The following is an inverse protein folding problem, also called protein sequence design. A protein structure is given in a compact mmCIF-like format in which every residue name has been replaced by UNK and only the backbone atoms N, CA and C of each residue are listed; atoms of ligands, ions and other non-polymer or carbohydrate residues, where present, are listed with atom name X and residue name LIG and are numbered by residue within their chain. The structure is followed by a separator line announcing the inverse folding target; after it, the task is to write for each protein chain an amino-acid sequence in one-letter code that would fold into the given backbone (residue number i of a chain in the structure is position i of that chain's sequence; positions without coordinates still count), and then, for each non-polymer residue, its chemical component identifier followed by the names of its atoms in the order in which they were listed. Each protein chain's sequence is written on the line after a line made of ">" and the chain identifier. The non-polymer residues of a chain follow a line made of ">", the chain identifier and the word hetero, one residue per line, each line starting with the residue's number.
data_IF_946222954747
#
_entry.id   IF_946222954747
#
_cell.length_a   1.000
_cell.length_b   1.000
_cell.length_c   1.000
_cell.angle_alpha   90.00
_cell.angle_beta   90.00
_cell.angle_gamma   90.00
#
_symmetry.space_group_name_H-M   'P 1'
#
loop_
_entity.id
_entity.type
_entity.pdbx_description
1 polymer ?
#
# COMPACT_ATOMS: atom_id res chain seq x y z
N UNK A 1 -7.30 0.53 19.78
CA UNK A 1 -6.54 1.14 18.96
C UNK A 1 -6.57 0.11 17.73
N UNK A 2 -7.44 -0.10 17.52
CA UNK A 2 -7.85 -1.22 15.94
C UNK A 2 -7.17 -0.88 14.66
N UNK A 3 -7.79 0.56 14.50
CA UNK A 3 -7.41 1.16 12.84
C UNK A 3 -6.08 1.22 13.07
N UNK A 4 -5.12 2.26 14.28
CA UNK A 4 -4.20 2.40 14.28
C UNK A 4 -2.91 0.85 13.83
N UNK A 5 -2.88 -0.19 14.53
CA UNK A 5 -2.68 -1.07 14.26
C UNK A 5 -2.81 -1.94 13.34
N UNK A 6 -4.51 -1.84 12.14
CA UNK A 6 -4.31 -2.37 10.93
C UNK A 6 -3.17 -1.36 10.18
N UNK A 7 -3.35 -0.11 10.22
CA UNK A 7 -2.37 0.81 9.67
C UNK A 7 -0.35 0.55 9.83
N UNK A 8 -0.08 0.21 10.98
CA UNK A 8 1.28 -0.66 11.53
C UNK A 8 1.23 -1.66 10.53
N UNK A 9 0.09 -2.46 10.05
CA UNK A 9 0.06 -3.81 9.15
C UNK A 9 0.40 -3.25 7.90
N UNK A 10 0.23 -2.35 7.15
CA UNK A 10 -0.32 -1.91 6.03
C UNK A 10 1.39 -1.22 5.64
N UNK A 11 1.92 -0.35 6.77
CA UNK A 11 3.18 0.68 6.61
C UNK A 11 4.45 -0.58 6.41
N UNK A 12 3.83 -1.53 7.32
CA UNK A 12 5.31 -2.80 7.90
C UNK A 12 5.32 -3.52 6.53
N UNK A 13 4.18 -3.70 6.12
CA UNK A 13 4.51 -4.63 4.49
C UNK A 13 4.64 -4.03 3.52
N UNK A 14 4.40 -2.39 3.21
CA UNK A 14 4.48 -1.17 2.40
C UNK A 14 6.31 -1.57 2.82
N UNK A 15 7.16 -1.13 3.70
CA UNK A 15 8.70 -1.11 3.74
C UNK A 15 9.39 -2.62 3.35
N UNK A 16 8.47 -3.73 3.50
CA UNK A 16 8.80 -5.14 3.06
C UNK A 16 8.94 -4.75 0.60
N UNK A 17 7.88 -4.45 0.55
CA UNK A 17 7.68 -4.02 -0.77
C UNK A 17 8.67 -3.60 -1.64
N UNK A 18 9.03 -2.18 -0.99
CA UNK A 18 10.30 -1.41 -1.21
C UNK A 18 11.80 -2.07 -0.61
N UNK A 19 11.66 -2.70 -0.17
CA UNK A 19 13.17 -3.35 0.36
C UNK A 19 13.55 -4.71 -0.62
N UNK A 20 12.62 -5.61 -0.67
CA UNK A 20 12.41 -6.18 -2.02
C UNK A 20 12.55 -5.97 -3.16
N UNK A 21 12.20 -4.78 -3.70
CA UNK A 21 12.24 -3.95 -5.06
C UNK A 21 13.67 -3.48 -4.65
N UNK A 22 14.19 -3.00 -3.84
CA UNK A 22 15.37 -2.28 -4.33
C UNK A 22 16.42 -3.25 -4.50
N UNK A 23 16.19 -4.54 -3.38
CA UNK A 23 16.91 -5.79 -4.17
C UNK A 23 17.15 -6.36 -5.02
N UNK A 24 15.57 -6.16 -5.66
CA UNK A 24 15.85 -6.59 -7.15
C UNK A 24 16.23 -6.11 -8.24
N UNK A 25 16.00 -4.55 -8.12
CA UNK A 25 16.83 -3.50 -9.01
C UNK A 25 18.05 -3.73 -8.62
N UNK A 26 18.27 -3.57 -7.46
CA UNK A 26 20.23 -3.52 -7.30
C UNK A 26 20.78 -4.98 -8.22
N UNK A 27 20.05 -6.17 -8.01
CA UNK A 27 20.21 -7.19 -8.83
C UNK A 27 20.18 -7.35 -10.08
N UNK A 28 19.56 -6.65 -10.97
CA UNK A 28 19.62 -5.90 -12.09
C UNK A 28 21.01 -4.76 -12.84
N UNK A 29 21.05 -4.02 -12.03
CA UNK A 29 22.44 -2.96 -11.89
C UNK A 29 23.34 -4.13 -12.00
N UNK A 30 23.16 -5.09 -11.83
CA UNK A 30 24.44 -6.12 -11.37
C UNK A 30 24.60 -6.45 -12.97
N UNK A 31 24.18 -6.68 -13.21
CA UNK A 31 23.72 -7.43 -14.88
C UNK A 31 23.48 -7.01 -15.94
N UNK A 32 23.36 -5.82 -15.87
CA UNK A 32 23.01 -4.18 -17.10
C UNK A 32 24.03 -4.48 -18.19
N UNK A 33 23.85 -4.79 -19.37
CA UNK A 33 25.19 -4.44 -20.39
C UNK A 33 24.72 -3.34 -20.86
N UNK A 34 25.91 -2.37 -21.49
CA UNK A 34 25.74 -1.18 -22.49
C UNK A 34 25.11 -1.35 -23.42
N UNK A 35 24.39 -2.74 -23.84
CA UNK A 35 23.62 -2.38 -24.91
C UNK A 35 22.19 -2.55 -24.18
N UNK A 36 21.73 -2.74 -23.30
CA UNK A 36 20.16 -2.73 -22.36
C UNK A 36 20.32 -1.80 -22.74
N UNK A 37 19.02 -1.37 -23.16
CA UNK A 37 18.10 -0.33 -24.00
C UNK A 37 17.89 0.99 -22.65
N UNK A 38 17.34 1.97 -23.61
CA UNK A 38 16.60 2.95 -23.11
C UNK A 38 15.04 2.56 -22.55
N UNK A 39 14.95 1.35 -22.85
CA UNK A 39 13.72 0.76 -21.34
C UNK A 39 13.49 0.16 -20.35
N UNK A 40 15.18 -0.17 -20.10
CA UNK A 40 15.67 -0.41 -18.67
C UNK A 40 15.30 0.65 -17.84
N UNK A 41 15.98 1.82 -18.46
CA UNK A 41 15.73 3.50 -17.58
C UNK A 41 14.12 3.98 -17.52
N UNK A 42 13.55 3.76 -18.64
CA UNK A 42 11.90 4.05 -18.58
C UNK A 42 11.45 3.59 -17.87
N UNK A 43 11.30 1.28 -17.54
CA UNK A 43 10.81 1.23 -16.43
C UNK A 43 11.32 0.96 -15.22
N UNK A 44 12.53 1.73 -14.96
CA UNK A 44 12.87 2.21 -13.65
C UNK A 44 12.69 3.74 -12.89
N UNK A 45 12.21 4.67 -13.77
CA UNK A 45 11.40 5.69 -13.35
C UNK A 45 10.33 5.60 -13.14
N UNK A 46 9.33 4.12 -14.01
CA UNK A 46 7.73 4.45 -13.45
C UNK A 46 7.84 3.61 -12.29
N UNK A 47 8.74 2.55 -12.28
CA UNK A 47 8.71 1.75 -10.66
C UNK A 47 9.25 3.32 -9.79
N UNK A 48 10.02 4.06 -9.86
CA UNK A 48 10.34 5.49 -8.92
C UNK A 48 8.88 5.89 -8.86
N UNK A 49 8.03 6.36 -9.35
CA UNK A 49 6.73 7.20 -9.56
C UNK A 49 5.87 6.37 -8.95
N UNK A 50 5.95 4.91 -8.70
CA UNK A 50 4.80 4.70 -8.50
C UNK A 50 5.32 4.13 -6.71
N UNK A 51 6.51 3.96 -6.34
CA UNK A 51 7.02 4.03 -5.00
C UNK A 51 6.94 5.40 -3.87
N UNK A 52 6.72 6.89 -5.29
CA UNK A 52 6.60 7.97 -4.79
C UNK A 52 5.03 8.17 -4.26
N UNK A 53 4.37 7.24 -5.50
CA UNK A 53 2.75 7.29 -5.19
C UNK A 53 2.18 6.46 -4.05
N UNK A 54 3.11 5.55 -3.99
CA UNK A 54 2.93 4.56 -2.23
C UNK A 54 3.24 5.58 -1.36
N UNK A 55 4.36 6.42 -1.03
CA UNK A 55 4.70 7.47 -0.18
C UNK A 55 3.68 8.48 0.14
N UNK A 56 2.96 8.80 -0.76
CA UNK A 56 1.76 9.61 -0.60
C UNK A 56 0.95 9.11 0.31
N UNK A 57 0.55 8.37 -0.60
CA UNK A 57 -0.99 7.46 0.03
C UNK A 57 -0.45 6.71 1.54
N UNK A 58 0.99 7.02 1.90
CA UNK A 58 1.55 6.20 3.37
C UNK A 58 1.47 7.41 4.10
N UNK A 59 1.78 8.45 3.57
CA UNK A 59 1.45 9.68 4.50
C UNK A 59 -0.05 10.52 5.09
N UNK A 60 -0.70 10.12 3.78
CA UNK A 60 -1.82 10.75 3.94
C UNK A 60 -2.71 9.72 5.24
N UNK A 61 -2.28 8.16 4.89
CA UNK A 61 -2.70 7.56 5.74
C UNK A 61 -2.32 7.60 7.45
N UNK A 62 -1.19 7.79 7.53
CA UNK A 62 -0.57 8.42 8.76
C UNK A 62 -1.36 9.57 9.83
N UNK A 63 -1.44 10.92 8.32
CA UNK A 63 -2.46 12.02 8.64
C UNK A 63 -3.64 11.83 9.25
N UNK A 64 -4.49 10.98 8.82
CA UNK A 64 -5.68 10.36 8.91
C UNK A 64 -5.85 10.05 10.32
N UNK A 65 -4.98 8.85 10.89
CA UNK A 65 -4.90 8.26 12.35
C UNK A 65 -5.12 9.54 13.46
N UNK A 66 -4.78 10.54 13.42
CA UNK A 66 -4.50 11.57 13.78
C UNK A 66 -6.30 12.12 14.22
N UNK A 67 -6.89 12.60 15.62
CA UNK A 67 -8.71 13.04 15.53
C UNK A 67 -8.34 14.25 14.97
N UNK A 68 -9.86 14.47 14.69
CA UNK A 68 -10.83 13.30 14.30
C UNK A 68 -10.22 12.76 12.95
N UNK A 69 -10.80 11.51 12.69
CA UNK A 69 -10.10 10.53 12.34
C UNK A 69 -10.87 10.14 10.71
N UNK A 70 -10.18 10.21 9.85
CA UNK A 70 -11.05 10.67 8.44
C UNK A 70 -10.91 9.24 7.79
N UNK A 71 -12.04 8.34 8.30
CA UNK A 71 -12.14 6.89 7.32
C UNK A 71 -12.20 6.95 5.88
N UNK A 72 -13.07 7.59 5.37
CA UNK A 72 -13.19 8.07 4.11
C UNK A 72 -12.00 8.33 2.91
N UNK A 73 -11.15 9.04 4.17
CA UNK A 73 -9.45 9.74 3.79
C UNK A 73 -8.42 8.09 3.27
N UNK A 74 -8.93 7.77 4.70
CA UNK A 74 -8.10 6.59 4.59
C UNK A 74 -8.34 5.32 3.70
N UNK A 75 -9.97 4.84 3.33
CA UNK A 75 -10.25 4.30 2.63
C UNK A 75 -9.91 4.63 1.00
N UNK A 76 -9.91 5.65 0.40
CA UNK A 76 -9.48 6.40 -1.29
C UNK A 76 -7.71 6.06 -0.73
N UNK A 77 -7.04 6.02 0.29
CA UNK A 77 -5.57 5.89 0.74
C UNK A 77 -5.31 4.51 0.30
N UNK A 78 -5.93 3.64 0.65
CA UNK A 78 -5.93 1.98 0.70
C UNK A 78 -6.00 1.34 -0.77
N UNK A 79 -7.06 2.05 -1.35
CA UNK A 79 -7.69 1.68 -2.93
C UNK A 79 -6.19 1.77 -3.76
N UNK A 80 -5.62 3.65 -3.38
CA UNK A 80 -4.64 3.96 -4.74
C UNK A 80 -3.29 3.06 -3.96
N UNK A 81 -3.17 2.63 -3.23
CA UNK A 81 -2.06 1.69 -3.03
C UNK A 81 -2.01 0.79 -3.09
N UNK A 82 -3.11 -0.23 -3.43
CA UNK A 82 -3.55 -1.10 -3.80
C UNK A 82 -3.53 -1.47 -5.31
N UNK A 83 -3.53 -0.45 -5.70
CA UNK A 83 -3.56 0.02 -7.42
C UNK A 83 -2.01 -0.32 -7.80
N UNK A 84 -1.39 0.99 -6.86
CA UNK A 84 -0.17 1.26 -7.06
C UNK A 84 0.95 -0.13 -6.88
N UNK A 85 0.09 -1.05 -6.00
CA UNK A 85 1.50 -2.50 -6.14
C UNK A 85 1.19 -3.62 -7.14
N UNK A 86 -0.29 -3.62 -7.45
CA UNK A 86 -0.87 -3.97 -9.01
C UNK A 86 0.37 -3.37 -10.37
N UNK A 87 0.37 -2.09 -10.55
CA UNK A 87 1.50 -1.73 -11.43
C UNK A 87 2.47 -1.88 -10.89
N UNK A 88 3.60 -2.20 -9.60
CA UNK A 88 4.78 -2.76 -9.42
C UNK A 88 5.17 -3.81 -10.10
N UNK A 89 4.16 -4.77 -9.57
CA UNK A 89 3.85 -5.92 -10.13
C UNK A 89 4.41 -6.41 -11.52
N UNK A 90 2.98 -5.35 -12.47
CA UNK A 90 3.56 -5.33 -13.93
C UNK A 90 4.71 -4.74 -14.70
N UNK A 91 5.16 -3.98 -14.16
CA UNK A 91 6.56 -3.20 -14.33
C UNK A 91 7.64 -4.10 -13.83
N UNK A 92 7.88 -4.70 -12.40
CA UNK A 92 8.55 -5.97 -12.12
C UNK A 92 8.85 -6.94 -13.79
N UNK A 93 7.69 -7.46 -13.49
CA UNK A 93 7.35 -8.55 -14.85
C UNK A 93 8.02 -8.40 -16.10
N UNK A 94 8.03 -6.51 -16.95
CA UNK A 94 8.50 -6.49 -17.47
C UNK A 94 10.21 -6.80 -17.65
N UNK A 95 10.84 -6.19 -16.96
CA UNK A 95 12.27 -6.14 -16.22
C UNK A 95 13.04 -7.65 -15.81
N UNK A 96 11.98 -8.65 -15.30
CA UNK A 96 12.61 -10.30 -15.06
C UNK A 96 11.64 -10.93 -14.78
N UNK A 97 12.15 -12.34 -15.29
CA UNK A 97 10.85 -13.78 -14.88
C UNK A 97 11.22 -13.76 -13.27
N UNK A 98 11.99 -13.58 -12.56
CA UNK A 98 12.78 -14.01 -11.63
C UNK A 98 12.31 -12.84 -10.65
N UNK A 99 11.44 -12.70 -10.27
CA UNK A 99 11.04 -11.51 -8.97
C UNK A 99 10.12 -12.12 -8.07
N UNK A 100 9.86 -13.38 -7.84
CA UNK A 100 9.12 -14.30 -6.82
C UNK A 100 8.73 -13.01 -5.36
N UNK A 101 9.79 -13.04 -5.25
CA UNK A 101 10.26 -12.14 -3.47
C UNK A 101 9.08 -10.88 -3.36
N UNK A 102 9.42 -9.95 -4.63
CA UNK A 102 8.73 -8.74 -4.54
C UNK A 102 7.08 -9.17 -5.29
N UNK A 103 6.68 -10.06 -6.24
CA UNK A 103 5.22 -10.08 -5.61
C UNK A 103 4.98 -11.16 -4.52
N UNK A 104 5.39 -12.00 -3.88
CA UNK A 104 5.00 -11.94 -2.68
C UNK A 104 5.00 -11.44 -1.64
N UNK A 105 5.47 -10.38 -1.15
CA UNK A 105 5.68 -9.05 -0.85
C UNK A 105 4.54 -8.28 -1.13
N UNK A 106 4.30 -7.99 -2.31
CA UNK A 106 2.95 -7.33 -2.61
C UNK A 106 1.45 -8.35 -2.55
N UNK A 107 1.40 -9.44 -2.41
CA UNK A 107 0.77 -9.92 -2.17
C UNK A 107 -0.13 -9.81 -0.98
N UNK A 108 1.13 -10.01 0.36
CA UNK A 108 1.27 -9.47 1.85
C UNK A 108 0.50 -8.15 1.97
N UNK A 109 1.16 -6.97 1.18
CA UNK A 109 0.52 -5.87 1.51
C UNK A 109 -1.04 -5.88 0.76
N UNK A 110 -1.21 -6.60 -0.05
CA UNK A 110 -2.56 -6.36 -0.63
C UNK A 110 -4.10 -7.01 0.13
N UNK A 111 -3.25 -8.29 1.25
CA UNK A 111 -3.63 -9.14 2.23
C UNK A 111 -4.14 -8.34 3.17
N UNK A 112 -2.84 -7.45 3.49
CA UNK A 112 -3.12 -6.14 5.05
C UNK A 112 -3.54 -4.91 4.54
N UNK A 113 -3.65 -4.63 3.57
CA UNK A 113 -5.07 -3.43 2.97
C UNK A 113 -6.48 -4.25 2.95
N UNK A 114 -6.74 -5.22 2.61
CA UNK A 114 -7.84 -5.69 3.07
C UNK A 114 -8.49 -5.78 4.01
N UNK A 115 -7.25 -6.33 4.92
CA UNK A 115 -7.78 -6.45 6.49
C UNK A 115 -7.90 -5.19 7.03
N UNK A 116 -6.84 -3.94 6.57
CA UNK A 116 -7.54 -2.62 7.28
C UNK A 116 -8.83 -2.09 6.64
N UNK A 117 -8.94 -2.34 5.52
CA UNK A 117 -10.60 -2.18 5.02
C UNK A 117 -11.43 -2.37 5.40
N UNK A 118 -11.46 -3.96 5.73
CA UNK A 118 -12.69 -4.75 6.55
C UNK A 118 -12.91 -3.94 8.25
N UNK A 119 -11.56 -3.76 8.88
CA UNK A 119 -11.46 -2.53 10.44
C UNK A 119 -11.97 -1.39 10.37
N UNK A 120 -11.67 -0.98 8.97
CA UNK A 120 -12.71 0.43 8.90
C UNK A 120 -14.16 0.38 8.76
N UNK A 121 -14.47 -0.98 7.60
CA UNK A 121 -15.63 -1.21 7.69
C UNK A 121 -16.79 -1.61 9.00
N UNK A 122 -16.34 -2.22 9.67
CA UNK A 122 -16.59 -2.47 11.08
C UNK A 122 -16.71 -1.37 12.41
N UNK A 123 -15.69 -0.25 12.02
CA UNK A 123 -15.73 0.48 13.36
C UNK A 123 -16.96 1.48 12.68
N UNK A 124 -16.97 2.09 11.05
CA UNK A 124 -18.28 2.90 10.82
C UNK A 124 -19.10 2.31 10.96
N UNK A 125 -19.39 1.14 11.15
CA UNK A 125 -21.03 0.44 11.70
C UNK A 125 -21.18 0.57 12.87
N UNK A 126 -20.22 0.55 14.12
CA UNK A 126 -20.41 0.43 15.64
C UNK A 126 -20.91 1.77 15.98
N UNK A 127 -19.86 3.12 15.59
CA UNK A 127 -20.07 4.49 15.91
C UNK A 127 -21.27 4.61 15.28
N UNK A 128 -21.70 4.37 14.32
CA UNK A 128 -23.38 4.74 13.86
C UNK A 128 -24.49 4.03 15.24
N UNK A 129 -24.16 2.47 15.32
CA UNK A 129 -24.93 1.96 16.47
C UNK A 129 -25.03 2.31 17.86
N UNK A 130 -23.71 2.94 18.81
CA UNK A 130 -23.80 3.71 19.04
C UNK A 130 -24.64 5.11 19.79
N UNK A 131 -24.35 5.93 18.51
CA UNK A 131 -24.99 6.80 18.19
C UNK A 131 -26.82 6.70 18.55
N UNK A 132 -26.77 5.80 17.57
CA UNK A 132 -28.60 5.22 17.47
C UNK A 132 -29.05 4.76 19.03
N UNK A 133 -28.13 4.10 19.94
CA UNK A 133 -28.56 3.34 21.07
C UNK A 133 -28.70 4.83 22.33
N UNK A 134 -27.72 5.50 21.94
CA UNK A 134 -27.48 7.22 22.91
C UNK A 134 -29.01 7.90 22.52
N UNK A 135 -29.26 8.04 21.07
CA UNK A 135 -30.40 9.10 20.65
C UNK A 135 -32.02 8.26 21.20
N UNK A 136 -31.51 6.59 21.41
CA UNK A 136 -32.84 6.19 21.98
C UNK A 136 -33.40 6.30 23.18
N UNK A 137 -31.95 6.36 24.30
CA UNK A 137 -32.08 6.33 25.37
C UNK A 137 -32.30 8.03 26.50
N UNK A 138 -32.38 9.06 25.25
CA UNK A 138 -32.46 10.48 25.92
C UNK A 138 -33.52 11.38 25.50
N UNK A 139 -35.02 10.30 24.95
CA UNK A 139 -36.21 10.46 24.88
C UNK A 139 -37.01 9.49 25.81
#
# INVERSE_FOLDING_TARGET
>A
MKVAQSAIGVVSETVVVIKELTRAITGLLKQEKPEDSSNFVDTLEKLLKLCQEIGVQIDELGACLYPPQEFPAMKAALEKICSAIVRVQTEIESLTSSSEAVFQACNDLESSLKQMEATLGCCSAGDIEFIMQNVALSC
#
